data_IF_658869783998
#
_entry.id   IF_658869783998
#
_cell.length_a   1.000
_cell.length_b   1.000
_cell.length_c   1.000
_cell.angle_alpha   90.00
_cell.angle_beta   90.00
_cell.angle_gamma   90.00
#
_symmetry.space_group_name_H-M   'P 1'
#
loop_
_entity.id
_entity.type
_entity.pdbx_description
1 polymer ?
#
# COMPACT_ATOMS: atom_id res chain seq x y z
N UNK A 1 14.43 18.15 16.11
CA UNK A 1 13.67 17.19 14.98
C UNK A 1 14.08 15.94 15.65
N UNK A 2 12.64 14.75 15.70
CA UNK A 2 12.92 13.60 15.57
C UNK A 2 12.53 12.65 14.28
N UNK A 3 12.74 11.84 14.58
CA UNK A 3 12.56 11.15 13.47
C UNK A 3 12.24 9.44 13.65
N UNK A 4 11.17 8.82 13.26
CA UNK A 4 10.35 7.26 13.57
C UNK A 4 10.69 6.64 11.87
N UNK A 5 10.72 5.43 12.32
CA UNK A 5 10.75 4.52 11.08
C UNK A 5 9.86 3.48 11.40
N UNK A 6 8.60 3.13 10.34
CA UNK A 6 7.61 1.94 10.49
C UNK A 6 7.56 1.21 9.16
N UNK A 7 7.09 -0.28 9.51
CA UNK A 7 7.46 -1.50 8.57
C UNK A 7 6.06 -1.68 8.16
N UNK A 8 5.54 -2.03 6.92
CA UNK A 8 4.46 -2.72 6.67
C UNK A 8 4.70 -3.63 5.88
N UNK A 9 3.64 -4.61 6.26
CA UNK A 9 3.35 -5.73 5.32
C UNK A 9 1.96 -5.91 5.08
N UNK A 10 1.61 -6.82 3.45
CA UNK A 10 -0.02 -6.99 3.60
C UNK A 10 0.42 -8.00 2.66
N UNK A 11 -0.81 -8.82 2.27
CA UNK A 11 -1.09 -9.85 1.26
C UNK A 11 -2.60 -10.00 0.83
N UNK A 12 -2.90 -10.34 -0.08
CA UNK A 12 -4.04 -10.32 -1.26
C UNK A 12 -4.12 -11.65 -1.53
N UNK A 13 -5.00 -12.56 -1.93
CA UNK A 13 -5.16 -13.54 -2.70
C UNK A 13 -5.65 -13.25 -3.74
N UNK A 14 -5.16 -13.70 -5.08
CA UNK A 14 -5.32 -12.75 -6.26
C UNK A 14 -6.55 -13.94 -6.51
N UNK A 15 -7.59 -13.54 -6.99
CA UNK A 15 -8.51 -14.54 -8.27
C UNK A 15 -9.17 -14.09 -9.33
N UNK A 16 -9.48 -15.04 -10.19
CA UNK A 16 -9.83 -14.38 -11.56
C UNK A 16 -10.90 -13.72 -11.59
N UNK A 17 -11.24 -13.48 -12.55
CA UNK A 17 -12.84 -11.87 -12.66
C UNK A 17 -12.20 -11.05 -11.52
N UNK A 18 -11.88 -10.31 -10.88
CA UNK A 18 -11.93 -9.09 -10.64
C UNK A 18 -10.74 -8.24 -10.77
N UNK A 19 -10.90 -6.84 -10.63
CA UNK A 19 -10.15 -5.53 -10.35
C UNK A 19 -8.78 -5.75 -9.82
N UNK A 20 -7.62 -5.56 -10.85
CA UNK A 20 -6.31 -5.42 -10.21
C UNK A 20 -6.05 -4.37 -9.58
N UNK A 21 -6.55 -3.88 -8.68
CA UNK A 21 -6.03 -2.49 -8.04
C UNK A 21 -4.29 -2.85 -7.12
N UNK A 22 -3.80 -1.87 -7.93
CA UNK A 22 -2.39 -1.73 -6.98
C UNK A 22 -1.59 0.06 -7.06
N UNK A 23 -1.34 0.28 -6.01
CA UNK A 23 -1.05 1.73 -6.02
C UNK A 23 -1.52 2.91 -6.52
N UNK A 24 -2.98 2.43 -6.91
CA UNK A 24 -4.03 3.49 -6.79
C UNK A 24 -4.55 3.42 -8.15
N UNK A 25 -4.38 2.31 -9.36
CA UNK A 25 -4.41 2.17 -10.29
C UNK A 25 -5.04 0.91 -10.42
N UNK A 26 -6.01 0.67 -11.24
CA UNK A 26 -6.13 -0.57 -12.32
C UNK A 26 -5.00 -1.25 -12.80
N UNK A 27 -4.41 -1.99 -13.05
CA UNK A 27 -3.39 -2.84 -13.74
C UNK A 27 -4.04 -4.18 -14.39
N UNK A 28 -3.80 -4.19 -15.71
CA UNK A 28 -4.40 -4.92 -16.66
C UNK A 28 -3.92 -6.33 -16.29
N UNK A 29 -4.85 -7.00 -15.76
CA UNK A 29 -4.91 -9.18 -15.24
C UNK A 29 -5.86 -9.64 -15.56
N UNK A 30 -5.92 -10.94 -15.45
CA UNK A 30 -6.35 -11.74 -15.52
C UNK A 30 -7.44 -11.87 -14.04
N UNK A 31 -6.19 -11.57 -13.17
CA UNK A 31 -6.63 -11.77 -11.81
C UNK A 31 -6.54 -10.66 -11.01
N UNK A 32 -7.49 -10.56 -9.81
CA UNK A 32 -7.61 -9.43 -8.90
C UNK A 32 -7.60 -9.66 -7.82
N UNK A 33 -6.78 -8.56 -6.59
CA UNK A 33 -6.74 -9.05 -5.08
C UNK A 33 -8.20 -9.09 -4.64
N UNK A 34 -8.36 -9.96 -3.81
CA UNK A 34 -9.91 -10.34 -3.10
C UNK A 34 -9.55 -9.63 -2.03
N UNK A 35 -10.15 -8.70 -1.15
CA UNK A 35 -10.49 -8.41 0.10
C UNK A 35 -11.93 -7.45 0.57
N UNK A 36 -12.31 -6.91 1.37
CA UNK A 36 -13.35 -6.50 1.93
C UNK A 36 -13.43 -4.65 0.85
N UNK A 37 -12.17 -3.79 0.80
CA UNK A 37 -11.85 -2.93 -0.01
C UNK A 37 -11.88 -3.23 -1.45
N UNK A 38 -10.96 -2.42 -1.83
CA UNK A 38 -10.71 -2.62 -3.34
C UNK A 38 -9.14 -3.86 -3.53
N UNK A 39 -8.93 -4.25 -2.18
CA UNK A 39 -7.87 -4.94 -1.88
C UNK A 39 -6.15 -4.14 -2.60
N UNK A 40 -6.23 -3.47 -2.54
CA UNK A 40 -4.67 -2.50 -2.95
C UNK A 40 -3.96 -2.19 -1.95
N UNK A 41 -3.17 -3.76 -2.16
CA UNK A 41 -1.71 -4.18 -1.52
C UNK A 41 -0.84 -3.29 -0.86
N UNK A 42 -0.22 -2.31 -2.00
CA UNK A 42 0.57 -1.63 -1.50
C UNK A 42 0.47 -0.65 -0.78
N UNK A 43 -1.13 0.12 -1.25
CA UNK A 43 -1.76 1.20 -0.54
C UNK A 43 -1.80 0.84 1.55
N UNK A 44 -2.16 -0.40 1.25
CA UNK A 44 -2.63 -0.92 2.83
C UNK A 44 -1.20 -1.16 3.23
N UNK A 45 0.06 -1.69 2.50
CA UNK A 45 1.23 -1.72 3.33
C UNK A 45 1.65 -0.25 4.08
N UNK A 46 1.48 0.53 2.88
CA UNK A 46 1.99 2.01 3.21
C UNK A 46 1.30 2.53 4.27
N UNK A 47 -0.21 2.74 4.55
CA UNK A 47 -1.10 2.85 5.58
C UNK A 47 -0.70 1.79 6.74
N UNK A 48 -0.20 0.76 6.95
CA UNK A 48 0.31 0.15 8.07
C UNK A 48 2.07 0.55 8.78
N UNK A 49 2.28 1.17 7.45
CA UNK A 49 4.06 1.27 7.79
C UNK A 49 4.14 2.72 8.50
N UNK A 50 2.75 3.78 8.10
CA UNK A 50 2.86 5.06 8.20
C UNK A 50 2.19 4.77 9.83
N UNK A 51 1.19 4.22 9.82
CA UNK A 51 0.46 4.27 11.19
C UNK A 51 1.34 3.55 12.42
N UNK A 52 2.56 2.51 12.39
CA UNK A 52 3.18 2.15 12.83
C UNK A 52 4.64 2.85 13.50
N UNK A 53 4.70 3.53 12.18
CA UNK A 53 5.79 4.65 12.61
C UNK A 53 5.29 5.50 13.87
N UNK A 54 3.77 5.96 13.49
CA UNK A 54 3.40 7.22 14.60
C UNK A 54 3.22 6.32 15.91
N UNK A 55 2.91 5.38 15.96
CA UNK A 55 2.65 4.55 17.34
C UNK A 55 0.65 4.61 17.25
N UNK A 56 0.23 4.43 16.41
CA UNK A 56 -0.81 4.71 15.81
C UNK A 56 -1.90 2.69 15.98
N UNK A 57 -1.05 1.89 15.86
CA UNK A 57 -1.73 0.97 15.55
C UNK A 57 -1.50 0.32 13.90
N UNK A 58 -2.75 -0.21 13.47
CA UNK A 58 -2.79 -0.96 12.33
C UNK A 58 -3.73 -0.37 11.28
N UNK A 59 -4.18 -0.43 10.23
CA UNK A 59 -5.13 -0.49 9.28
C UNK A 59 -6.68 -0.99 10.18
N UNK A 60 -6.52 -2.36 10.74
CA UNK A 60 -7.81 -3.01 10.82
C UNK A 60 -7.98 -2.40 12.67
N UNK A 61 -7.53 -1.54 12.89
CA UNK A 61 -7.64 -0.97 13.88
C UNK A 61 -8.60 0.55 13.62
N UNK A 62 -8.60 1.46 12.75
CA UNK A 62 -8.64 2.93 12.29
C UNK A 62 -10.12 2.44 10.96
N UNK A 63 -10.40 1.33 10.32
CA UNK A 63 -10.85 0.70 9.24
C UNK A 63 -11.05 -0.45 9.23
N UNK A 64 -11.43 -1.34 10.18
CA UNK A 64 -12.08 -2.30 10.60
C UNK A 64 -12.85 -2.77 8.95
N UNK A 65 -12.48 -4.69 9.03
CA UNK A 65 -13.21 -4.86 7.58
C UNK A 65 -14.40 -5.45 7.66
N UNK A 66 -14.94 -5.29 9.26
CA UNK A 66 -16.55 -5.90 9.99
C UNK A 66 -17.72 -4.37 9.43
N UNK A 67 -16.70 -3.04 9.13
CA UNK A 67 -17.44 -2.13 8.97
C UNK A 67 -18.51 -1.94 7.55
N UNK A 68 -19.28 -1.90 7.30
CA UNK A 68 -20.27 -1.78 6.07
C UNK A 68 -19.77 -0.49 5.40
N UNK A 69 -19.21 0.11 5.76
CA UNK A 69 -19.08 1.69 5.30
C UNK A 69 -17.76 1.62 4.51
N UNK A 70 -16.61 0.38 4.80
CA UNK A 70 -15.46 0.22 4.17
C UNK A 70 -15.71 -0.73 2.99
N UNK A 71 -16.82 -1.38 2.77
CA UNK A 71 -16.85 -2.58 1.80
C UNK A 71 -17.00 -1.56 0.37
N UNK A 72 -16.00 -2.47 -0.32
CA UNK A 72 -15.81 -1.93 -1.61
C UNK A 72 -15.07 -0.37 -1.87
N UNK A 73 -14.42 0.20 -0.42
CA UNK A 73 -13.75 1.54 -0.58
C UNK A 73 -12.68 1.36 -1.46
N UNK A 74 -12.31 2.47 -2.27
CA UNK A 74 -11.08 3.15 -2.72
C UNK A 74 -10.08 3.21 -1.71
N UNK A 75 -9.07 2.26 -1.76
CA UNK A 75 -7.84 2.38 -0.46
C UNK A 75 -6.97 3.74 -0.69
N UNK A 76 -6.98 4.60 -1.32
CA UNK A 76 -6.71 6.21 -1.72
C UNK A 76 -7.48 6.87 -0.94
N UNK A 77 -8.43 6.94 -0.26
CA UNK A 77 -9.56 7.56 0.90
C UNK A 77 -8.79 6.79 2.04
N UNK A 78 -9.04 5.56 2.37
CA UNK A 78 -7.59 5.47 3.54
C UNK A 78 -6.41 5.60 3.77
N UNK A 79 -5.88 5.93 2.57
CA UNK A 79 -4.89 6.50 2.96
C UNK A 79 -4.13 7.97 3.17
N UNK A 80 -5.39 8.97 2.35
CA UNK A 80 -5.97 10.10 2.98
C UNK A 80 -5.73 10.23 4.28
N UNK A 81 -7.04 9.34 4.56
CA UNK A 81 -7.24 9.79 5.84
C UNK A 81 -6.22 9.16 7.28
N UNK A 82 -5.25 8.07 6.53
CA UNK A 82 -3.69 8.00 7.16
C UNK A 82 -3.00 9.06 7.66
N UNK A 83 -3.14 9.81 6.44
CA UNK A 83 -2.08 11.19 6.84
C UNK A 83 -2.90 12.06 7.35
N UNK A 84 -3.82 12.22 7.63
CA UNK A 84 -4.76 13.32 8.66
C UNK A 84 -4.21 12.74 9.77
N UNK A 85 -4.31 11.61 10.02
CA UNK A 85 -3.96 11.38 11.93
C UNK A 85 -2.33 10.99 11.83
N UNK A 86 -1.62 10.97 10.78
CA UNK A 86 0.08 11.41 10.79
C UNK A 86 0.19 12.67 11.06
N UNK A 87 -0.19 13.42 10.47
CA UNK A 87 -0.16 15.42 10.47
C UNK A 87 -0.71 15.94 11.82
N UNK A 88 -2.06 15.31 12.25
CA UNK A 88 -2.58 15.62 13.80
C UNK A 88 -1.43 15.22 14.75
N UNK A 89 -0.74 14.11 14.57
CA UNK A 89 -0.02 13.93 15.22
C UNK A 89 1.32 14.69 15.24
N UNK A 90 1.78 15.70 14.16
CA UNK A 90 2.95 16.80 14.11
C UNK A 90 3.91 16.39 13.29
N UNK A 91 3.45 14.67 12.45
CA UNK A 91 4.83 14.13 11.91
C UNK A 91 4.65 14.55 10.26
N UNK A 92 5.53 14.49 9.50
CA UNK A 92 5.81 14.63 8.10
C UNK A 92 6.32 13.14 7.53
N UNK A 93 6.06 13.24 6.26
CA UNK A 93 6.37 11.67 5.77
C UNK A 93 8.00 12.74 5.04
N UNK A 94 9.43 11.53 5.71
CA UNK A 94 10.75 11.91 5.28
C UNK A 94 10.70 11.30 3.54
N UNK A 95 10.46 9.61 3.63
CA UNK A 95 10.38 8.79 2.80
C UNK A 95 9.66 7.76 3.07
N UNK A 96 9.48 7.46 1.65
CA UNK A 96 8.81 5.96 1.48
C UNK A 96 9.49 4.77 0.67
N UNK A 97 9.84 3.68 0.91
CA UNK A 97 10.78 2.66 0.13
C UNK A 97 9.49 1.26 0.37
N UNK A 98 9.08 1.01 -1.09
CA UNK A 98 8.13 -0.23 -1.14
C UNK A 98 8.93 -1.35 -1.88
N UNK A 99 8.17 -2.71 -2.13
CA UNK A 99 8.94 -3.85 -2.64
C UNK A 99 7.20 -4.22 -2.51
N UNK A 100 7.16 -4.57 -4.65
CA UNK A 100 5.56 -5.76 -4.18
C UNK A 100 6.19 -6.87 -4.81
N UNK A 101 6.25 -7.94 -3.83
CA UNK A 101 6.23 -9.42 -4.48
C UNK A 101 5.20 -9.98 -5.50
N UNK A 102 5.03 -9.88 -6.96
CA UNK A 102 4.30 -10.74 -7.80
C UNK A 102 4.80 -10.66 -8.91
N UNK A 103 4.31 -12.64 -9.37
CA UNK A 103 4.96 -13.26 -10.34
C UNK A 103 4.32 -12.99 -12.03
N UNK A 104 3.44 -12.75 -11.96
CA UNK A 104 2.47 -11.70 -13.22
C UNK A 104 1.60 -10.94 -12.73
N UNK A 105 1.27 -9.85 -13.43
CA UNK A 105 2.12 -9.52 -14.49
C UNK A 105 2.86 -8.65 -14.04
N UNK A 106 3.78 -8.01 -15.33
CA UNK A 106 5.07 -7.20 -14.99
C UNK A 106 4.53 -5.88 -14.70
N UNK A 107 4.62 -5.32 -13.78
CA UNK A 107 4.88 -4.23 -13.42
C UNK A 107 5.28 -2.97 -13.14
N UNK A 108 6.78 -3.06 -13.30
CA UNK A 108 7.35 -2.13 -13.98
C UNK A 108 7.22 -1.12 -14.70
N UNK A 109 6.47 -0.66 -15.77
CA UNK A 109 5.96 -0.38 -16.41
C UNK A 109 4.48 0.76 -15.83
N UNK A 110 4.22 0.15 -14.76
CA UNK A 110 2.87 0.93 -14.25
C UNK A 110 3.49 1.47 -13.16
N UNK A 111 4.76 1.60 -12.99
CA UNK A 111 5.41 2.56 -11.42
C UNK A 111 5.42 3.53 -11.36
N UNK A 112 5.31 4.26 -12.48
CA UNK A 112 5.28 5.40 -12.51
C UNK A 112 4.41 6.38 -12.54
N UNK A 113 3.15 5.57 -12.80
CA UNK A 113 2.10 6.40 -12.41
C UNK A 113 1.50 5.94 -10.99
N UNK A 114 1.76 5.17 -10.26
CA UNK A 114 1.60 4.65 -9.00
C UNK A 114 2.25 5.65 -8.29
N UNK A 115 3.47 6.08 -8.16
CA UNK A 115 4.05 7.11 -7.84
C UNK A 115 3.34 8.17 -7.93
N UNK A 116 3.45 8.68 -8.97
CA UNK A 116 2.45 9.87 -9.20
C UNK A 116 1.07 10.32 -8.12
N UNK A 117 0.08 9.11 -8.37
CA UNK A 117 -1.26 9.30 -7.48
C UNK A 117 -1.10 8.94 -6.10
N UNK A 118 0.32 8.37 -5.46
CA UNK A 118 0.78 8.38 -4.26
C UNK A 118 1.31 9.48 -3.57
N UNK A 119 1.86 10.60 -4.50
CA UNK A 119 2.20 11.21 -3.97
C UNK A 119 1.20 12.64 -3.68
N UNK A 120 0.28 12.35 -4.87
CA UNK A 120 -1.25 13.52 -4.82
C UNK A 120 -1.84 12.91 -3.58
N UNK A 121 -2.08 11.73 -3.24
CA UNK A 121 -3.09 11.16 -2.22
C UNK A 121 -2.16 11.57 -0.53
N UNK A 122 -1.05 11.86 -0.78
CA UNK A 122 -0.39 12.00 0.49
C UNK A 122 0.28 13.59 0.58
N UNK A 123 0.44 14.16 -0.70
CA UNK A 123 0.72 15.38 -0.73
C UNK A 123 2.13 15.37 -0.46
N UNK A 124 2.87 14.63 -1.13
CA UNK A 124 4.15 15.04 -0.97
C UNK A 124 5.12 14.84 -2.40
N UNK A 125 6.29 14.97 -2.59
CA UNK A 125 7.29 14.87 -3.57
C UNK A 125 7.02 13.47 -4.17
N UNK A 126 7.30 13.31 -5.81
CA UNK A 126 7.57 11.75 -6.15
C UNK A 126 8.82 11.16 -5.88
N UNK A 127 9.42 12.22 -5.74
CA UNK A 127 10.91 11.29 -5.18
C UNK A 127 11.33 10.95 -3.82
N UNK A 128 10.15 11.27 -2.77
CA UNK A 128 10.08 10.62 -1.32
C UNK A 128 9.36 9.32 -1.40
N UNK A 129 9.00 8.95 -2.69
CA UNK A 129 8.60 7.24 -3.29
C UNK A 129 9.20 6.65 -3.71
N UNK A 130 9.59 5.44 -3.24
CA UNK A 130 10.29 4.69 -3.72
C UNK A 130 9.39 2.64 -4.01
N UNK A 131 9.22 2.68 -5.29
CA UNK A 131 8.42 1.17 -6.12
C UNK A 131 9.37 0.38 -6.63
N UNK A 132 9.21 -1.07 -5.63
CA UNK A 132 9.97 -1.99 -6.49
C UNK A 132 9.43 -2.71 -6.61
N UNK A 133 10.02 -4.18 -7.75
CA UNK A 133 8.97 -5.06 -7.82
C UNK A 133 9.82 -5.94 -8.03
N UNK A 134 9.61 -7.39 -7.45
CA UNK A 134 9.88 -8.86 -7.69
C UNK A 134 9.05 -9.90 -7.75
N UNK A 135 9.56 -10.70 -8.67
CA UNK A 135 9.27 -12.14 -8.53
C UNK A 135 9.57 -13.05 -7.36
N UNK A 136 9.04 -14.13 -7.05
CA UNK A 136 9.70 -14.70 -6.04
C UNK A 136 10.03 -16.03 -6.92
N UNK A 137 10.88 -16.15 -8.20
CA UNK A 137 11.16 -16.85 -8.89
C UNK A 137 10.55 -18.16 -9.23
N UNK A 138 9.09 -18.42 -8.93
CA UNK A 138 8.11 -19.09 -9.28
C UNK A 138 7.95 -20.11 -8.21
N UNK A 139 8.43 -19.53 -6.76
CA UNK A 139 8.23 -20.31 -5.52
C UNK A 139 7.46 -19.33 -4.33
N UNK A 140 6.69 -20.56 -3.19
CA UNK A 140 5.75 -19.90 -3.05
C UNK A 140 4.17 -19.33 -3.56
N UNK A 141 3.62 -19.20 -2.68
CA UNK A 141 2.27 -18.66 -3.19
C UNK A 141 1.63 -17.90 -3.98
N UNK A 142 3.12 -16.59 -4.23
CA UNK A 142 3.73 -15.84 -4.94
C UNK A 142 3.25 -16.47 -6.31
N UNK A 143 4.36 -17.31 -6.38
CA UNK A 143 5.28 -17.74 -7.34
C UNK A 143 3.96 -18.72 -7.79
N UNK A 144 3.25 -19.03 -7.25
CA UNK A 144 2.20 -19.91 -7.85
C UNK A 144 1.10 -18.99 -8.13
N UNK A 145 1.33 -17.88 -8.35
CA UNK A 145 0.26 -16.32 -8.91
C UNK A 145 -1.42 -16.90 -8.20
N UNK A 146 -1.11 -17.26 -6.52
CA UNK A 146 -2.06 -17.65 -5.93
C UNK A 146 -2.28 -16.28 -4.93
N UNK A 147 -1.35 -14.89 -5.18
CA UNK A 147 -1.40 -14.10 -4.46
C UNK A 147 -0.09 -13.16 -4.40
N UNK A 148 -0.09 -12.19 -3.93
CA UNK A 148 0.43 -10.65 -3.96
C UNK A 148 0.86 -10.04 -2.62
N UNK A 149 2.38 -9.97 -2.37
CA UNK A 149 2.59 -9.34 -0.93
C UNK A 149 3.41 -8.19 -1.75
N UNK A 150 3.34 -7.27 -0.61
CA UNK A 150 4.10 -5.62 -0.56
C UNK A 150 4.59 -5.49 1.07
N UNK A 151 6.13 -4.83 0.85
CA UNK A 151 6.58 -4.68 1.97
C UNK A 151 6.69 -2.91 1.83
N UNK A 152 6.36 -2.26 2.91
CA UNK A 152 7.07 -0.74 3.15
C UNK A 152 7.88 -0.60 4.29
N UNK A 153 8.88 0.55 4.23
CA UNK A 153 9.01 1.03 5.25
C UNK A 153 9.04 2.59 4.87
N UNK A 154 8.93 3.12 5.63
CA UNK A 154 8.59 4.69 6.18
C UNK A 154 9.42 5.06 7.01
N UNK A 155 9.72 6.45 6.85
CA UNK A 155 10.43 7.31 7.71
C UNK A 155 9.62 8.90 7.76
N UNK A 156 9.22 8.93 9.10
CA UNK A 156 8.59 10.13 9.17
C UNK A 156 9.43 10.72 10.32
N UNK A 157 8.88 12.25 9.99
CA UNK A 157 9.54 13.40 10.99
C UNK A 157 8.65 14.49 11.67
N UNK A 158 9.52 14.95 12.44
CA UNK A 158 8.45 16.43 13.11
C UNK A 158 9.44 17.40 13.51
N UNK A 159 9.52 18.08 13.10
CA UNK A 159 10.16 19.46 13.47
C UNK A 159 10.66 19.81 14.90
#
# INVERSE_FOLDING_TARGET
MSFRVGFGFDVHQLKAGLDFWLGGIIVPHTKGGLGHSDADVLIHTICDALLGAANLGDIGKHFPDTAAEYKGIDSKILLKEVMVLIRNKGYEIGNIDSTICLQTPKIGPYIPEMKKILAICMDVDVDQISIKATTTEKLSFVGREEGVSAYATVLITNE
#
